data_IF_286871343519
#
_entry.id   IF_286871343519
#
_cell.length_a   1.000
_cell.length_b   1.000
_cell.length_c   1.000
_cell.angle_alpha   90.00
_cell.angle_beta   90.00
_cell.angle_gamma   90.00
#
_symmetry.space_group_name_H-M   'P 1'
#
loop_
_entity.id
_entity.type
_entity.pdbx_description
1 polymer ?
#
# COMPACT_ATOMS: atom_id res chain seq x y z
N UNK A 1 34.77 3.17 2.84
CA UNK A 1 33.91 2.55 2.10
C UNK A 1 32.45 2.84 2.98
N UNK A 2 31.32 3.99 2.82
CA UNK A 2 30.11 4.43 3.11
C UNK A 2 29.05 3.16 2.87
N UNK A 3 28.69 1.67 3.07
CA UNK A 3 27.98 1.07 2.95
C UNK A 3 26.57 1.84 3.21
N UNK A 4 25.18 1.69 2.36
CA UNK A 4 24.82 2.83 2.40
C UNK A 4 23.63 1.98 3.58
N UNK A 5 23.08 3.10 4.32
CA UNK A 5 23.08 2.37 6.01
C UNK A 5 20.89 2.43 5.62
N UNK A 6 20.07 1.97 4.52
CA UNK A 6 18.84 2.17 4.92
C UNK A 6 18.38 1.40 3.73
N UNK A 7 17.55 0.47 3.72
CA UNK A 7 17.29 -0.41 2.64
C UNK A 7 15.78 -0.99 3.35
N UNK A 8 15.74 -1.15 4.63
CA UNK A 8 14.78 -2.11 5.00
C UNK A 8 13.57 -1.41 6.34
N UNK A 9 13.58 -0.08 6.59
CA UNK A 9 13.04 0.53 7.84
C UNK A 9 11.70 0.41 7.74
N UNK A 10 10.94 0.47 6.42
CA UNK A 10 9.44 0.17 6.39
C UNK A 10 9.15 -1.36 6.66
N UNK A 11 9.78 -2.49 6.78
CA UNK A 11 8.89 -3.81 7.27
C UNK A 11 9.38 -3.75 8.80
N UNK A 12 8.48 -3.74 9.32
CA UNK A 12 8.63 -4.36 10.91
C UNK A 12 8.25 -5.39 10.66
N UNK A 13 8.65 -6.31 11.13
CA UNK A 13 8.14 -7.59 11.58
C UNK A 13 7.34 -8.16 12.40
N UNK A 14 6.80 -7.15 13.20
CA UNK A 14 6.09 -7.55 14.26
C UNK A 14 5.04 -6.71 13.69
N UNK A 15 4.81 -6.54 12.57
CA UNK A 15 3.87 -5.76 11.84
C UNK A 15 2.44 -6.12 10.99
N UNK A 16 1.53 -6.26 11.13
CA UNK A 16 0.64 -7.06 9.41
C UNK A 16 0.46 -6.32 8.74
N UNK A 17 0.43 -6.78 7.72
CA UNK A 17 0.84 -6.01 6.01
C UNK A 17 -0.18 -6.68 5.66
N UNK A 18 -1.47 -6.22 5.10
CA UNK A 18 -2.44 -6.34 4.10
C UNK A 18 -1.89 -6.22 2.88
N UNK A 19 -1.74 -6.75 2.01
CA UNK A 19 -1.16 -6.16 0.20
C UNK A 19 -2.39 -6.55 -0.75
N UNK A 20 -2.77 -5.72 -1.23
CA UNK A 20 -3.98 -5.17 -2.20
C UNK A 20 -3.17 -5.06 -3.57
N UNK A 21 -3.87 -5.55 -4.60
CA UNK A 21 -3.64 -5.24 -5.93
C UNK A 21 -4.21 -4.48 -6.62
N UNK A 22 -3.75 -3.60 -7.25
CA UNK A 22 -4.99 -2.75 -8.51
C UNK A 22 -4.07 -2.56 -9.73
N UNK A 23 -4.97 -2.53 -10.44
CA UNK A 23 -4.90 -2.73 -12.06
C UNK A 23 -4.64 -1.42 -12.99
N UNK A 24 -5.65 -0.27 -12.29
CA UNK A 24 -5.97 0.73 -13.07
C UNK A 24 -5.72 1.95 -11.96
N UNK A 25 -5.69 2.82 -12.37
CA UNK A 25 -5.68 4.47 -11.64
C UNK A 25 -7.20 5.03 -11.53
N UNK A 26 -7.39 4.85 -10.33
CA UNK A 26 -8.79 4.96 -10.23
C UNK A 26 -8.71 5.66 -8.30
N UNK A 27 -9.41 6.55 -7.72
CA UNK A 27 -9.96 6.77 -6.33
C UNK A 27 -10.53 4.63 -5.79
N UNK A 28 -9.87 4.54 -4.88
CA UNK A 28 -10.39 3.19 -4.63
C UNK A 28 -10.63 3.72 -2.84
N UNK A 29 -11.56 2.50 -2.80
CA UNK A 29 -12.27 2.55 -1.33
C UNK A 29 -12.44 1.15 -0.85
N UNK A 30 -11.63 1.40 0.51
CA UNK A 30 -11.84 -0.26 1.33
C UNK A 30 -12.96 0.08 2.39
N UNK A 31 -14.19 -0.48 2.27
CA UNK A 31 -15.23 -0.40 3.80
C UNK A 31 -14.74 -1.46 4.88
N UNK A 32 -15.26 -1.29 5.99
CA UNK A 32 -15.48 -1.74 7.34
C UNK A 32 -15.03 -3.45 7.00
N UNK A 33 -16.31 -4.14 6.39
CA UNK A 33 -16.54 -5.82 6.30
C UNK A 33 -15.41 -6.12 5.21
N UNK A 34 -14.41 -5.19 4.47
CA UNK A 34 -13.65 -6.01 3.71
C UNK A 34 -12.27 -5.50 4.51
N UNK A 35 -11.99 -4.71 5.23
CA UNK A 35 -10.86 -4.50 5.85
C UNK A 35 -10.91 -5.23 7.11
N UNK A 36 -12.05 -5.57 7.82
CA UNK A 36 -12.45 -6.69 9.13
C UNK A 36 -12.34 -7.94 8.72
N UNK A 37 -12.72 -8.51 7.18
CA UNK A 37 -12.19 -9.87 6.93
C UNK A 37 -10.59 -10.27 6.88
N UNK A 38 -10.01 -9.12 6.38
CA UNK A 38 -8.92 -9.08 5.63
C UNK A 38 -7.75 -9.00 7.10
N UNK A 39 -8.04 -8.48 7.98
CA UNK A 39 -7.78 -8.24 9.17
C UNK A 39 -8.02 -9.30 10.28
N UNK A 40 -8.84 -9.69 10.40
CA UNK A 40 -9.05 -11.04 10.90
C UNK A 40 -8.36 -12.63 9.84
N UNK A 41 -8.62 -12.68 8.87
CA UNK A 41 -8.02 -13.36 8.60
C UNK A 41 -6.18 -13.54 8.50
N UNK A 42 -5.70 -12.00 8.60
CA UNK A 42 -4.62 -12.51 9.80
C UNK A 42 -3.91 -12.46 11.34
N UNK A 43 -5.28 -12.78 11.91
CA UNK A 43 -5.07 -13.18 13.27
C UNK A 43 -5.59 -12.24 14.09
N UNK A 44 -6.06 -10.73 13.75
CA UNK A 44 -6.06 -9.66 14.34
C UNK A 44 -8.02 -9.46 14.39
N UNK A 45 -8.00 -8.43 15.18
CA UNK A 45 -9.10 -7.80 15.51
C UNK A 45 -9.42 -6.23 14.84
N UNK A 46 -10.21 -5.73 14.24
CA UNK A 46 -10.45 -4.50 13.55
C UNK A 46 -10.39 -3.55 14.92
N UNK A 47 -11.08 -4.12 15.75
CA UNK A 47 -11.89 -3.11 17.24
C UNK A 47 -10.83 -2.93 18.23
N UNK A 48 -9.50 -3.41 17.74
CA UNK A 48 -8.19 -3.28 18.80
C UNK A 48 -7.16 -2.41 17.89
N UNK A 49 -7.83 -1.81 16.78
CA UNK A 49 -6.82 -1.38 15.96
C UNK A 49 -7.67 -0.04 16.18
N UNK A 50 -6.41 0.84 16.55
CA UNK A 50 -7.15 2.86 16.03
C UNK A 50 -7.20 3.06 14.48
N UNK A 51 -7.95 3.63 14.25
CA UNK A 51 -8.13 3.90 12.81
C UNK A 51 -6.96 5.11 11.97
N UNK A 52 -6.55 5.75 13.13
CA UNK A 52 -5.98 7.52 12.94
C UNK A 52 -4.76 6.65 12.99
N UNK A 53 -3.85 5.47 12.67
CA UNK A 53 -2.88 4.90 12.67
C UNK A 53 -2.49 3.92 11.42
N UNK A 54 -3.51 3.99 10.62
CA UNK A 54 -3.59 3.55 9.12
C UNK A 54 -2.34 3.91 7.97
N UNK A 55 -1.50 3.35 7.83
CA UNK A 55 -0.69 3.86 6.98
C UNK A 55 -0.67 2.94 5.50
N UNK A 56 -0.65 3.24 4.58
CA UNK A 56 -0.83 2.75 3.36
C UNK A 56 0.65 3.06 2.23
N UNK A 57 1.37 1.80 1.76
CA UNK A 57 2.55 2.21 1.33
C UNK A 57 2.62 1.44 0.01
N UNK A 58 3.10 2.92 -0.91
CA UNK A 58 3.27 1.62 -2.51
C UNK A 58 4.71 2.06 -2.45
N UNK A 59 5.22 1.18 -3.40
CA UNK A 59 6.16 1.43 -3.49
C UNK A 59 7.71 1.48 -2.72
N UNK A 60 7.00 1.71 -1.17
CA UNK A 60 8.12 1.85 -0.12
C UNK A 60 7.94 3.10 -0.07
N UNK A 61 6.74 4.49 -0.57
CA UNK A 61 6.55 5.58 0.14
C UNK A 61 4.92 5.55 0.28
N UNK A 62 4.93 6.16 1.52
CA UNK A 62 3.73 6.36 1.80
C UNK A 62 2.84 7.11 1.87
N UNK A 63 1.75 6.87 1.15
CA UNK A 63 0.91 7.75 0.44
C UNK A 63 -0.55 8.00 1.23
N UNK A 64 -0.54 9.28 0.79
CA UNK A 64 -2.16 9.51 1.49
C UNK A 64 -3.23 9.08 1.76
N UNK A 65 -4.13 9.01 2.79
CA UNK A 65 -5.44 8.22 2.61
C UNK A 65 -6.29 9.36 3.32
N UNK A 66 -7.65 8.81 3.20
CA UNK A 66 -8.65 9.81 3.56
C UNK A 66 -9.23 8.76 4.77
N UNK A 67 -9.37 8.71 5.77
CA UNK A 67 -10.35 7.70 6.47
C UNK A 67 -11.28 8.12 7.33
N UNK A 68 -12.49 7.84 7.14
CA UNK A 68 -13.97 8.60 7.64
C UNK A 68 -14.33 7.98 8.78
N UNK A 69 -15.00 8.51 9.73
CA UNK A 69 -14.62 7.90 11.26
C UNK A 69 -14.04 7.84 12.16
N UNK A 70 -12.38 8.21 11.52
CA UNK A 70 -11.46 8.10 12.35
C UNK A 70 -11.46 8.99 14.04
N UNK A 71 -12.31 9.77 14.41
CA UNK A 71 -12.36 10.50 15.23
C UNK A 71 -12.59 10.03 16.48
N UNK A 72 -13.29 9.13 16.61
CA UNK A 72 -13.64 8.33 18.05
C UNK A 72 -12.18 7.32 18.33
N UNK A 73 -11.49 7.05 17.42
CA UNK A 73 -10.56 6.01 17.29
C UNK A 73 -11.48 4.81 17.45
N UNK A 74 -12.59 4.14 16.33
CA UNK A 74 -12.95 3.05 16.43
C UNK A 74 -13.73 2.74 14.90
N UNK A 75 -13.19 1.74 14.15
CA UNK A 75 -13.68 1.87 12.97
C UNK A 75 -15.15 0.87 12.78
N UNK A 76 -15.93 1.75 12.71
CA UNK A 76 -17.47 1.37 12.53
C UNK A 76 -17.97 0.89 11.41
N UNK A 77 -19.13 0.20 11.14
CA UNK A 77 -19.64 -0.45 10.30
C UNK A 77 -19.42 0.77 9.08
N UNK A 78 -20.07 2.00 9.30
CA UNK A 78 -19.85 2.86 8.22
C UNK A 78 -18.88 3.73 7.55
N UNK A 79 -17.76 3.26 8.32
CA UNK A 79 -16.64 3.63 8.30
C UNK A 79 -15.58 2.85 6.53
N UNK A 80 -14.71 3.89 6.16
CA UNK A 80 -13.82 3.83 5.31
C UNK A 80 -12.48 3.99 4.89
N UNK A 81 -11.73 3.27 4.18
CA UNK A 81 -10.46 3.99 3.68
C UNK A 81 -10.55 4.44 2.10
N UNK A 82 -10.40 5.28 1.63
CA UNK A 82 -9.85 6.26 0.87
C UNK A 82 -8.76 6.89 0.40
N UNK A 83 -8.35 6.09 -0.76
CA UNK A 83 -7.25 6.34 -1.61
C UNK A 83 -7.07 6.21 -3.15
N UNK A 84 -5.97 7.57 -3.51
CA UNK A 84 -5.50 7.39 -5.18
C UNK A 84 -5.11 6.14 -5.47
N UNK A 85 -5.13 5.14 -6.20
CA UNK A 85 -4.22 3.74 -6.36
C UNK A 85 -4.31 4.38 -8.15
N UNK A 86 -2.98 3.99 -8.15
CA UNK A 86 -1.99 4.19 -9.49
C UNK A 86 -2.01 2.77 -9.67
N UNK A 87 -1.84 2.21 -11.03
CA UNK A 87 -1.16 0.79 -11.94
C UNK A 87 0.46 0.56 -11.80
N UNK A 88 0.69 -0.32 -12.32
CA UNK A 88 2.00 -0.72 -12.08
C UNK A 88 2.71 -0.03 -13.51
N UNK A 89 3.37 1.35 -13.96
CA UNK A 89 3.94 1.77 -14.85
C UNK A 89 5.04 1.54 -15.40
N UNK A 90 5.53 0.78 -14.40
CA UNK A 90 6.74 0.19 -15.10
C UNK A 90 7.98 1.03 -14.58
N UNK A 91 7.61 2.32 -13.81
CA UNK A 91 9.05 2.99 -13.51
C UNK A 91 10.26 1.87 -13.03
N UNK A 92 9.58 1.08 -12.11
CA UNK A 92 10.62 0.21 -11.04
C UNK A 92 11.49 -0.64 -12.45
N UNK A 93 11.36 -1.08 -13.60
CA UNK A 93 11.89 -1.67 -14.23
C UNK A 93 13.25 -1.19 -15.07
N UNK A 94 13.41 -0.09 -14.79
CA UNK A 94 14.09 1.11 -15.20
C UNK A 94 15.89 0.25 -14.03
N UNK A 95 15.30 -0.05 -13.32
CA UNK A 95 16.81 -0.94 -12.30
C UNK A 95 17.13 -2.09 -12.52
N UNK A 96 16.56 -2.86 -13.84
CA UNK A 96 16.92 -4.27 -14.46
C UNK A 96 17.63 -3.45 -15.53
N UNK A 97 18.17 -2.28 -15.78
CA UNK A 97 18.79 -1.33 -17.01
C UNK A 97 20.07 -1.34 -16.38
N UNK A 98 21.55 -1.11 -17.02
CA UNK A 98 22.34 -1.05 -16.56
C UNK A 98 22.15 0.79 -17.01
N UNK A 99 22.09 1.45 -17.87
CA UNK A 99 21.77 2.73 -18.17
C UNK A 99 20.02 2.78 -17.89
N UNK A 100 19.90 3.60 -17.16
CA UNK A 100 18.12 3.76 -17.03
C UNK A 100 17.06 4.47 -18.31
N UNK A 101 18.41 5.24 -19.11
CA UNK A 101 17.77 5.78 -19.54
C UNK A 101 17.72 4.06 -21.50
N UNK A 102 18.32 2.96 -21.07
CA UNK A 102 18.02 2.29 -22.34
C UNK A 102 16.33 1.78 -21.88
N UNK A 103 15.83 2.32 -21.26
CA UNK A 103 14.23 1.74 -20.89
C UNK A 103 13.57 2.09 -22.13
N UNK A 104 12.89 1.37 -22.79
CA UNK A 104 12.20 2.05 -24.53
C UNK A 104 11.27 3.26 -23.74
N UNK A 105 10.28 2.14 -22.77
CA UNK A 105 8.97 3.34 -22.08
C UNK A 105 9.16 3.29 -20.74
N UNK A 106 8.40 3.97 -19.80
CA UNK A 106 7.59 3.85 -18.39
C UNK A 106 6.23 4.00 -18.78
N UNK A 107 5.45 3.54 -19.72
CA UNK A 107 4.28 3.29 -19.56
C UNK A 107 3.22 2.47 -19.09
N UNK A 108 3.77 1.37 -19.18
CA UNK A 108 3.46 0.19 -18.36
C UNK A 108 4.61 -0.57 -17.98
N UNK A 109 4.90 -1.90 -17.16
CA UNK A 109 5.77 -2.47 -16.71
C UNK A 109 5.98 -3.82 -17.37
N UNK A 110 7.38 -4.56 -17.49
CA UNK A 110 7.66 -5.28 -18.39
C UNK A 110 7.26 -6.81 -17.80
N UNK A 111 6.69 -6.76 -16.57
CA UNK A 111 6.10 -8.05 -15.67
C UNK A 111 5.17 -7.76 -15.01
N UNK A 112 4.57 -6.74 -14.90
CA UNK A 112 2.93 -7.22 -14.38
C UNK A 112 2.37 -5.63 -14.36
N UNK A 113 1.34 -5.54 -14.99
CA UNK A 113 0.34 -4.09 -14.98
C UNK A 113 -0.09 -3.83 -13.46
N UNK A 114 0.03 -4.84 -12.21
CA UNK A 114 -0.66 -5.05 -11.80
C UNK A 114 0.34 -4.40 -10.02
N UNK A 115 0.13 -3.09 -9.25
CA UNK A 115 0.81 -2.44 -8.46
C UNK A 115 0.69 -3.69 -7.47
N UNK A 116 1.55 -3.27 -6.34
CA UNK A 116 0.57 -3.89 -4.93
C UNK A 116 0.93 -2.86 -4.02
N UNK A 117 -0.30 -2.61 -3.37
CA UNK A 117 0.00 -1.61 -2.09
C UNK A 117 -0.23 -2.26 -0.89
N UNK A 118 0.45 -1.48 0.58
CA UNK A 118 0.44 -2.36 1.65
C UNK A 118 0.46 -1.42 2.38
N UNK A 119 -0.97 -1.95 3.16
CA UNK A 119 -1.87 -1.43 4.45
C UNK A 119 -1.07 -2.15 5.75
N UNK A 120 -0.37 -1.05 6.72
CA UNK A 120 -0.41 -1.09 8.04
C UNK A 120 -0.93 -0.64 8.94
#
# INVERSE_FOLDING_TARGET
>A
MKAQTYGHEWINHDQTYLRFYLTANSLYRIDQETLDAAVTASGFSLASIDPRNFQLFYMGEEQYIHVEGESDGVFDATDFIEFYGQRNDGVFDAQLYNNPDDQVHQYSSLFTDTAAYYLT
#
